data_IF_881555334588
#
_entry.id   IF_881555334588
#
_cell.length_a   1.000
_cell.length_b   1.000
_cell.length_c   1.000
_cell.angle_alpha   90.00
_cell.angle_beta   90.00
_cell.angle_gamma   90.00
#
_symmetry.space_group_name_H-M   'P 1'
#
loop_
_entity.id
_entity.type
_entity.pdbx_description
1 polymer ?
#
# COMPACT_ATOMS: atom_id res chain seq x y z
N UNK A 1 -12.40 -37.62 -6.23
CA UNK A 1 -11.96 -37.15 -4.88
C UNK A 1 -10.41 -37.06 -4.52
N UNK A 2 -9.79 -37.04 -5.77
CA UNK A 2 -8.34 -36.69 -5.42
C UNK A 2 -7.77 -35.37 -5.79
N UNK A 3 -8.94 -34.35 -5.82
CA UNK A 3 -7.95 -33.15 -6.33
C UNK A 3 -8.01 -32.21 -5.48
N UNK A 4 -8.02 -32.52 -3.65
CA UNK A 4 -8.28 -31.84 -3.24
C UNK A 4 -6.39 -31.61 -2.10
N UNK A 5 -5.54 -32.68 -2.65
CA UNK A 5 -4.91 -33.21 -1.75
C UNK A 5 -3.43 -32.89 -1.56
N UNK A 6 -3.01 -31.90 -2.91
CA UNK A 6 -1.99 -31.12 -3.63
C UNK A 6 -1.81 -29.73 -3.29
N UNK A 7 -2.05 -29.17 -1.83
CA UNK A 7 -2.09 -28.12 -1.39
C UNK A 7 -1.50 -27.61 -0.20
N UNK A 8 -0.76 -28.82 0.23
CA UNK A 8 0.49 -28.36 1.15
C UNK A 8 1.81 -28.91 1.29
N UNK A 9 2.14 -28.10 0.15
CA UNK A 9 3.88 -28.29 0.25
C UNK A 9 4.32 -26.57 0.55
N UNK A 10 3.24 -25.92 1.68
CA UNK A 10 3.96 -24.67 2.13
C UNK A 10 5.65 -25.32 3.20
N UNK A 11 6.24 -25.28 2.15
CA UNK A 11 7.56 -25.46 2.53
C UNK A 11 8.07 -24.43 4.05
N UNK A 12 8.67 -25.24 5.32
CA UNK A 12 8.84 -24.04 6.03
C UNK A 12 10.08 -23.27 6.03
N UNK A 13 10.50 -23.41 4.63
CA UNK A 13 11.74 -22.31 4.02
C UNK A 13 11.05 -21.14 3.90
N UNK A 14 9.95 -21.58 3.18
CA UNK A 14 8.99 -20.07 2.53
C UNK A 14 8.68 -19.05 3.55
N UNK A 15 8.30 -20.23 4.66
CA UNK A 15 7.15 -19.18 5.64
C UNK A 15 8.45 -18.63 6.43
N UNK A 16 9.47 -19.35 6.64
CA UNK A 16 10.49 -18.70 7.44
C UNK A 16 11.34 -17.25 7.05
N UNK A 17 11.60 -17.76 5.64
CA UNK A 17 12.31 -16.99 4.65
C UNK A 17 11.22 -15.23 4.52
N UNK A 18 9.96 -15.55 4.31
CA UNK A 18 9.21 -14.29 4.11
C UNK A 18 9.00 -13.81 5.83
N UNK A 19 8.89 -14.61 7.00
CA UNK A 19 8.63 -14.14 7.92
C UNK A 19 10.42 -12.33 8.21
N UNK A 20 11.37 -12.78 7.50
CA UNK A 20 12.98 -11.87 7.37
C UNK A 20 12.69 -10.89 6.24
N UNK A 21 12.02 -11.30 5.25
CA UNK A 21 11.12 -10.50 4.36
C UNK A 21 10.70 -9.82 4.07
N UNK A 22 9.20 -9.59 4.56
CA UNK A 22 8.12 -8.94 5.17
C UNK A 22 9.15 -7.92 5.30
N UNK A 23 9.58 -7.82 6.73
CA UNK A 23 9.55 -6.34 7.37
C UNK A 23 10.68 -5.14 6.53
N UNK A 24 12.19 -6.08 5.43
CA UNK A 24 12.69 -5.07 5.02
C UNK A 24 11.95 -4.86 3.83
N UNK A 25 10.90 -5.49 2.99
CA UNK A 25 10.39 -4.75 1.99
C UNK A 25 9.40 -3.78 2.88
N UNK A 26 8.48 -3.43 3.74
CA UNK A 26 8.05 -2.93 4.68
C UNK A 26 8.58 -1.79 4.65
N UNK A 27 10.07 -2.04 5.17
CA UNK A 27 10.98 -0.66 5.29
C UNK A 27 11.52 -0.05 4.38
N UNK A 28 11.73 -0.80 3.45
CA UNK A 28 11.65 0.11 1.94
C UNK A 28 10.98 0.65 1.62
N UNK A 29 9.51 -0.33 1.51
CA UNK A 29 8.41 0.87 1.18
C UNK A 29 8.39 2.07 1.63
N UNK A 30 8.51 2.30 2.94
CA UNK A 30 7.99 3.35 3.93
C UNK A 30 9.15 4.58 3.47
N UNK A 31 10.71 4.07 3.38
CA UNK A 31 11.51 4.71 2.70
C UNK A 31 11.79 5.58 1.56
N UNK A 32 11.22 4.71 0.08
CA UNK A 32 10.70 4.72 -1.10
C UNK A 32 9.51 6.11 -0.73
N UNK A 33 8.50 6.07 0.12
CA UNK A 33 7.56 6.88 0.18
C UNK A 33 8.07 8.51 0.96
N UNK A 34 9.08 8.22 2.23
CA UNK A 34 9.29 9.18 2.79
C UNK A 34 10.19 10.25 2.14
N UNK A 35 11.05 9.44 1.40
CA UNK A 35 12.63 10.39 0.22
C UNK A 35 12.05 10.37 -1.03
N UNK A 36 10.81 10.23 -1.73
CA UNK A 36 10.24 10.72 -2.82
C UNK A 36 10.22 11.89 -3.38
N UNK A 37 10.27 12.79 -2.25
CA UNK A 37 10.85 14.34 -2.71
C UNK A 37 12.76 14.49 -3.39
N UNK A 38 13.30 13.66 -2.73
CA UNK A 38 14.38 14.20 -3.51
C UNK A 38 15.06 13.16 -4.22
N UNK A 39 14.47 11.76 -4.09
CA UNK A 39 15.10 10.85 -4.77
C UNK A 39 13.98 10.37 -5.53
N UNK A 40 14.38 9.51 -6.80
CA UNK A 40 13.84 8.74 -7.81
C UNK A 40 12.42 7.82 -6.41
N UNK A 41 11.40 7.93 -6.97
CA UNK A 41 10.46 7.26 -6.16
C UNK A 41 8.74 8.08 -5.62
N UNK A 42 8.38 7.94 -4.71
CA UNK A 42 7.53 8.38 -4.25
C UNK A 42 6.44 7.48 -3.49
N UNK A 43 5.21 8.51 -3.38
CA UNK A 43 3.88 7.66 -2.90
C UNK A 43 3.65 6.34 -3.71
N UNK A 44 3.25 6.75 -4.56
CA UNK A 44 2.97 5.71 -5.85
C UNK A 44 3.70 4.12 -5.67
N UNK A 45 4.93 4.74 -5.96
CA UNK A 45 5.71 3.19 -6.19
C UNK A 45 5.80 2.66 -4.70
N UNK A 46 5.94 3.55 -3.89
CA UNK A 46 6.25 2.89 -2.58
C UNK A 46 4.74 2.22 -1.85
N UNK A 47 3.67 2.77 -2.36
CA UNK A 47 2.62 2.47 -2.03
C UNK A 47 2.65 0.93 -3.04
N UNK A 48 3.05 0.96 -4.12
CA UNK A 48 2.85 -0.44 -4.55
C UNK A 48 3.96 -1.45 -3.69
N UNK A 49 4.79 -1.19 -3.23
CA UNK A 49 5.95 -1.78 -2.87
C UNK A 49 4.91 -2.61 -1.61
N UNK A 50 4.39 -1.93 -0.64
CA UNK A 50 3.73 -2.19 0.39
C UNK A 50 2.34 -2.44 -0.09
N UNK A 51 1.78 -2.70 -0.79
CA UNK A 51 0.44 -3.57 -1.21
C UNK A 51 0.82 -4.64 -1.73
N UNK A 52 2.18 -5.17 -1.89
CA UNK A 52 2.75 -6.34 -2.76
C UNK A 52 3.28 -7.31 -1.49
N UNK A 53 3.75 -6.71 -0.58
CA UNK A 53 3.45 -7.40 0.93
C UNK A 53 2.06 -8.24 1.31
N UNK A 54 0.90 -7.50 1.23
CA UNK A 54 -0.39 -7.84 1.81
C UNK A 54 -0.51 -9.21 0.78
N UNK A 55 -0.33 -9.29 -0.66
CA UNK A 55 -0.36 -9.81 -1.81
C UNK A 55 0.13 -10.93 -1.42
N UNK A 56 1.26 -10.80 -1.54
CA UNK A 56 2.02 -12.00 -0.89
C UNK A 56 1.95 -12.68 0.43
N UNK A 57 1.37 -11.97 1.05
CA UNK A 57 1.52 -12.55 2.72
C UNK A 57 0.03 -13.44 2.55
N UNK A 58 -1.29 -13.28 1.31
CA UNK A 58 -2.26 -13.34 1.13
C UNK A 58 -2.34 -15.15 0.36
N UNK A 59 -1.31 -14.95 -0.12
CA UNK A 59 -0.55 -16.25 -1.27
C UNK A 59 -0.06 -17.38 -0.40
N UNK A 60 0.73 -16.92 0.45
CA UNK A 60 1.47 -17.95 1.46
C UNK A 60 0.90 -18.29 2.86
N UNK A 61 -0.80 -16.97 3.23
CA UNK A 61 -1.31 -17.89 4.42
C UNK A 61 -3.08 -16.96 3.76
N UNK A 62 -4.16 -18.02 2.86
CA UNK A 62 -4.90 -17.56 2.36
C UNK A 62 -6.09 -17.52 3.65
N UNK A 63 -5.60 -17.75 4.84
CA UNK A 63 -7.14 -17.96 5.39
C UNK A 63 -6.87 -16.62 6.40
N UNK A 64 -6.16 -15.73 6.33
CA UNK A 64 -6.39 -14.08 6.75
C UNK A 64 -7.09 -13.18 5.59
N UNK A 65 -8.45 -13.22 6.36
CA UNK A 65 -9.34 -12.71 5.86
C UNK A 65 -8.89 -11.32 6.49
N UNK A 66 -8.62 -10.34 5.39
CA UNK A 66 -8.93 -8.63 5.25
C UNK A 66 -10.10 -8.43 5.32
N UNK A 67 -10.76 -7.15 6.28
CA UNK A 67 -11.66 -6.71 6.23
C UNK A 67 -11.53 -5.76 4.98
N UNK A 68 -12.22 -5.91 4.09
CA UNK A 68 -11.91 -5.43 2.49
C UNK A 68 -12.64 -3.73 2.69
N UNK A 69 -14.06 -4.23 3.77
CA UNK A 69 -15.09 -2.29 3.88
C UNK A 69 -14.18 -1.44 4.63
N UNK A 70 -13.35 -2.26 5.58
CA UNK A 70 -12.27 -0.99 6.26
C UNK A 70 -11.01 -0.52 5.26
N UNK A 71 -10.47 -1.38 4.53
CA UNK A 71 -9.53 -1.28 3.75
C UNK A 71 -9.75 -0.25 2.46
N UNK A 72 -11.13 -0.87 2.04
CA UNK A 72 -12.14 0.55 1.41
C UNK A 72 -12.51 1.78 1.44
N UNK A 73 -12.66 1.79 2.93
CA UNK A 73 -13.20 2.94 3.51
C UNK A 73 -11.83 3.92 3.94
N UNK A 74 -10.64 3.61 4.35
CA UNK A 74 -9.05 3.88 4.19
C UNK A 74 -8.70 4.41 3.29
N UNK A 75 -8.78 3.74 1.79
CA UNK A 75 -8.60 4.29 0.47
C UNK A 75 -9.18 5.28 0.12
N UNK A 76 -10.69 5.35 0.57
CA UNK A 76 -11.39 6.26 -0.02
C UNK A 76 -11.15 7.46 0.85
N UNK A 77 -11.07 7.71 2.07
CA UNK A 77 -10.80 8.67 3.24
C UNK A 77 -9.27 9.19 2.64
N UNK A 78 -8.47 8.04 2.08
CA UNK A 78 -7.15 8.75 1.80
C UNK A 78 -7.07 9.81 0.36
N UNK A 79 -8.01 9.31 -0.36
CA UNK A 79 -8.11 9.94 -1.46
C UNK A 79 -8.75 11.20 -1.73
N UNK A 80 -10.10 10.98 -0.37
CA UNK A 80 -10.47 12.80 -0.48
C UNK A 80 -9.77 13.16 0.15
N UNK A 81 -9.07 12.74 1.30
CA UNK A 81 -7.58 13.88 1.60
C UNK A 81 -6.57 14.36 0.97
N UNK A 82 -6.32 13.77 0.44
CA UNK A 82 -5.43 14.28 -1.22
C UNK A 82 -5.98 15.34 -1.49
N UNK A 83 -7.24 14.92 -2.38
CA UNK A 83 -7.93 16.00 -3.07
C UNK A 83 -8.25 17.36 -2.58
N UNK A 84 -8.72 17.59 -1.26
CA UNK A 84 -9.01 18.32 0.01
C UNK A 84 -7.66 19.44 0.36
N UNK A 85 -6.09 18.86 0.65
CA UNK A 85 -5.40 19.29 0.58
C UNK A 85 -4.10 20.04 -0.67
N UNK A 86 -4.80 19.25 -1.53
CA UNK A 86 -3.78 19.78 -2.77
C UNK A 86 -4.77 20.69 -3.36
N UNK A 87 -6.27 21.22 -3.35
CA UNK A 87 -7.00 21.74 -3.84
C UNK A 87 -7.20 22.96 -2.85
N UNK A 88 -6.84 22.69 -1.59
CA UNK A 88 -6.55 23.55 -0.67
C UNK A 88 -5.17 24.55 -0.70
N UNK A 89 -4.09 24.00 -0.58
CA UNK A 89 -2.54 24.01 -0.67
C UNK A 89 -2.67 25.05 -2.06
N UNK A 90 -3.05 24.62 -3.11
CA UNK A 90 -3.61 25.73 -4.34
C UNK A 90 -4.48 27.10 -4.61
N UNK A 91 -5.17 26.75 -3.83
CA UNK A 91 -6.37 27.95 -4.08
C UNK A 91 -6.09 28.95 -2.99
N UNK A 92 -4.97 28.78 -1.46
CA UNK A 92 -4.77 29.44 -0.95
C UNK A 92 -3.34 30.31 -1.14
N UNK A 93 -2.55 29.81 -2.36
CA UNK A 93 -1.39 30.28 -2.47
C UNK A 93 -0.39 29.64 -1.93
N UNK A 94 -0.57 29.16 -1.02
CA UNK A 94 0.74 28.68 0.03
C UNK A 94 2.00 28.54 -0.35
N UNK A 95 1.99 27.87 -1.70
CA UNK A 95 3.32 27.67 -2.16
C UNK A 95 4.21 29.22 -2.43
N UNK A 96 3.69 30.20 -2.74
CA UNK A 96 4.23 31.72 -3.10
C UNK A 96 4.49 32.46 -1.55
N UNK A 97 3.29 32.04 -0.39
CA UNK A 97 3.26 33.01 0.87
C UNK A 97 4.17 32.12 2.04
N UNK A 98 4.89 30.10 1.99
CA UNK A 98 5.52 29.87 2.55
C UNK A 98 6.37 28.73 2.00
N UNK A 99 7.00 28.99 1.11
CA UNK A 99 8.23 28.48 0.64
C UNK A 99 9.14 27.66 1.06
N UNK A 100 9.11 27.32 2.82
CA UNK A 100 9.75 26.18 3.35
C UNK A 100 8.90 25.70 3.74
N UNK A 101 7.27 25.47 3.34
CA UNK A 101 6.62 24.14 3.91
C UNK A 101 6.74 23.20 2.46
N UNK A 102 6.89 23.71 1.17
CA UNK A 102 6.31 22.62 0.32
C UNK A 102 7.33 21.31 0.45
N UNK A 103 8.22 21.15 1.10
CA UNK A 103 8.99 19.47 1.53
C UNK A 103 7.94 18.80 2.67
N UNK A 104 6.94 19.54 3.70
CA UNK A 104 6.51 19.10 4.28
C UNK A 104 5.09 18.69 4.10
N UNK A 105 4.51 19.57 2.93
CA UNK A 105 3.19 19.48 1.91
C UNK A 105 3.94 18.14 1.12
N UNK A 106 4.98 18.14 0.33
CA UNK A 106 5.21 16.76 -0.86
C UNK A 106 5.61 15.30 0.52
N UNK A 107 5.99 15.85 1.48
CA UNK A 107 6.01 14.19 2.61
C UNK A 107 4.68 14.05 2.44
N UNK A 108 4.03 14.64 2.96
CA UNK A 108 2.60 14.29 3.75
C UNK A 108 1.92 13.54 2.38
N UNK A 109 1.75 14.25 1.33
CA UNK A 109 0.98 13.96 0.49
C UNK A 109 1.64 12.48 -0.62
N UNK A 110 3.23 12.35 0.05
CA UNK A 110 3.45 11.09 -0.67
C UNK A 110 3.07 9.83 0.46
N UNK A 111 2.92 10.27 1.95
CA UNK A 111 2.34 9.37 2.45
C UNK A 111 0.94 8.78 2.51
N UNK A 112 0.05 9.96 2.08
CA UNK A 112 -1.38 9.57 1.74
C UNK A 112 -1.27 8.81 0.55
N UNK A 113 -0.64 9.54 -0.76
CA UNK A 113 -1.07 8.99 -1.97
C UNK A 113 -0.34 7.18 -1.46
N UNK A 114 1.09 7.04 -0.57
CA UNK A 114 1.19 5.67 -0.58
C UNK A 114 0.29 4.18 0.53
N UNK A 115 -0.34 5.23 0.74
CA UNK A 115 -1.71 4.20 2.01
C UNK A 115 -2.78 4.45 0.97
N UNK A 116 -3.02 5.23 0.29
CA UNK A 116 -4.29 4.73 -1.06
C UNK A 116 -3.86 3.88 -1.87
N UNK A 117 -2.74 3.96 -2.55
CA UNK A 117 -2.31 2.95 -3.50
C UNK A 117 -2.07 1.42 -2.75
N UNK A 118 -1.18 1.19 -1.62
CA UNK A 118 -1.43 0.10 -0.73
C UNK A 118 -2.58 -0.84 -0.39
N UNK A 119 -4.00 0.76 -0.12
CA UNK A 119 -4.79 -0.05 0.21
C UNK A 119 -5.85 -0.76 -1.08
N UNK A 120 -5.65 0.26 -1.93
CA UNK A 120 -5.92 -0.11 -3.89
C UNK A 120 -5.95 -1.74 -4.32
N UNK A 121 -4.74 -1.69 -4.22
CA UNK A 121 -3.87 -2.52 -5.00
C UNK A 121 -4.18 -4.00 -4.00
N UNK A 122 -4.53 -3.41 -2.88
CA UNK A 122 -4.66 -4.92 -1.78
C UNK A 122 -6.18 -5.21 -2.37
N UNK A 123 -7.18 -4.12 -2.54
CA UNK A 123 -8.58 -4.80 -2.98
C UNK A 123 -8.97 -4.71 -4.53
N UNK A 124 -7.98 -4.53 -5.13
CA UNK A 124 -8.26 -5.31 -6.05
C UNK A 124 -7.72 -6.19 -6.07
N UNK A 125 -6.72 -6.71 -5.53
CA UNK A 125 -6.25 -7.91 -6.07
C UNK A 125 -7.25 -9.07 -5.06
N UNK A 126 -8.00 -8.93 -3.76
CA UNK A 126 -8.54 -9.86 -3.39
C UNK A 126 -10.01 -9.46 -3.80
N UNK A 127 -10.54 -8.63 -4.39
CA UNK A 127 -11.96 -8.61 -5.00
C UNK A 127 -11.67 -9.53 -5.97
N UNK A 128 -10.07 -9.61 -6.79
CA UNK A 128 -10.40 -10.05 -8.37
C UNK A 128 -10.07 -12.10 -7.82
N UNK A 129 -9.46 -12.45 -6.62
CA UNK A 129 -9.59 -13.53 -6.30
C UNK A 129 -10.92 -14.06 -5.89
N UNK A 130 -11.64 -13.62 -5.19
CA UNK A 130 -12.85 -13.54 -4.62
C UNK A 130 -13.77 -13.94 -5.53
N UNK A 131 -13.59 -12.99 -6.87
CA UNK A 131 -14.61 -13.10 -8.13
C UNK A 131 -14.12 -14.53 -8.67
N UNK A 132 -12.52 -14.54 -8.94
CA UNK A 132 -12.37 -16.58 -9.68
C UNK A 132 -12.81 -17.48 -8.43
N UNK A 133 -12.88 -17.45 -7.42
CA UNK A 133 -13.14 -18.54 -6.72
C UNK A 133 -14.68 -19.00 -6.55
N UNK A 134 -15.29 -18.15 -7.24
CA UNK A 134 -17.27 -18.53 -7.51
C UNK A 134 -17.46 -19.02 -8.98
#
# INVERSE_FOLDING_TARGET
MEGIIMMSDHSQLLERAMGIIYPIILIFGVYVILNGHISPGGGFQGGAILGSVFIAKYLGDPIQILDLKTVQTIEKTALLVILLSATFYVTMNLYAIFTGTLYIFFILSNILIGIKVACGMTVIFYRFVFYESR
#
